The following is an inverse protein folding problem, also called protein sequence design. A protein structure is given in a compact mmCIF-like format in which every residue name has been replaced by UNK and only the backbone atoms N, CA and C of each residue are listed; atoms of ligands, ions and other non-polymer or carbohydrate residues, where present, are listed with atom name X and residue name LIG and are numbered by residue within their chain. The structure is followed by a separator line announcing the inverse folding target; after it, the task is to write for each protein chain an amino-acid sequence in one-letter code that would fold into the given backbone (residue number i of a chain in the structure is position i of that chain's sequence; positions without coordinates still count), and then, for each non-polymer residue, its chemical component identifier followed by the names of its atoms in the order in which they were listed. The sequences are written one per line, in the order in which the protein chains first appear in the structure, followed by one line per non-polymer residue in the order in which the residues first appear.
data_IF_448121996715
#
_entry.id   IF_448121996715
#
_cell.length_a   1.000
_cell.length_b   1.000
_cell.length_c   1.000
_cell.angle_alpha   90.00
_cell.angle_beta   90.00
_cell.angle_gamma   90.00
#
_symmetry.space_group_name_H-M   'P 1'
#
loop_
_entity.id
_entity.type
_entity.pdbx_description
1 polymer ?
#
# COMPACT_ATOMS: atom_id res chain seq x y z
N UNK A 1 -24.95 13.12 7.83
CA UNK A 1 -23.65 13.44 7.80
C UNK A 1 -23.33 14.65 6.71
N UNK A 2 -22.29 15.47 7.42
CA UNK A 2 -21.92 16.66 5.75
C UNK A 2 -21.35 15.28 4.75
N UNK A 3 -21.17 15.18 3.59
CA UNK A 3 -21.20 14.94 2.90
C UNK A 3 -19.37 15.72 2.80
N UNK A 4 -18.04 15.28 3.81
CA UNK A 4 -17.21 15.86 4.14
C UNK A 4 -15.95 14.57 2.86
N UNK A 5 -15.77 15.51 1.81
CA UNK A 5 -15.20 15.02 0.76
C UNK A 5 -13.99 14.92 1.41
N UNK A 6 -13.15 14.26 1.46
CA UNK A 6 -11.85 13.49 1.39
C UNK A 6 -10.79 12.94 0.80
N UNK A 7 -11.21 13.18 -0.86
CA UNK A 7 -11.43 12.14 -2.04
C UNK A 7 -9.41 13.04 -2.45
N UNK A 8 -9.16 14.25 -2.31
CA UNK A 8 -8.11 15.15 -2.34
C UNK A 8 -7.02 14.52 -1.45
N UNK A 9 -7.51 14.61 -0.08
CA UNK A 9 -6.25 14.02 0.75
C UNK A 9 -5.69 12.69 0.58
N UNK A 10 -6.96 11.64 0.66
CA UNK A 10 -6.22 10.52 -0.13
C UNK A 10 -5.61 10.34 -1.28
N UNK A 11 -6.33 11.16 -2.34
CA UNK A 11 -5.63 11.10 -3.45
C UNK A 11 -3.81 11.21 -3.52
N UNK A 12 -3.94 12.80 -2.76
CA UNK A 12 -2.13 13.23 -2.99
C UNK A 12 -1.46 12.31 -1.63
N UNK A 13 -2.12 11.54 -0.47
CA UNK A 13 -1.36 10.31 0.00
C UNK A 13 -1.07 9.04 -1.13
N UNK A 14 -1.96 8.84 -1.97
CA UNK A 14 -2.20 7.68 -2.98
C UNK A 14 -0.55 8.12 -4.16
N UNK A 15 -0.82 9.10 -4.08
CA UNK A 15 0.61 9.74 -5.47
C UNK A 15 1.57 9.66 -4.55
N UNK A 16 1.68 9.95 -2.98
CA UNK A 16 3.04 10.22 -2.48
C UNK A 16 3.57 8.63 -1.81
N UNK A 17 2.67 7.70 -1.55
CA UNK A 17 2.60 6.39 -1.65
C UNK A 17 3.49 5.51 -2.41
N UNK A 18 2.82 6.07 -3.95
CA UNK A 18 3.44 5.68 -5.75
C UNK A 18 5.31 6.11 -5.31
N UNK A 19 5.04 7.33 -5.27
CA UNK A 19 6.88 7.47 -4.91
C UNK A 19 7.60 6.83 -4.22
N UNK A 20 7.21 6.63 -2.82
CA UNK A 20 7.94 5.78 -1.87
C UNK A 20 8.15 4.41 -2.18
N UNK A 21 6.77 3.86 -2.73
CA UNK A 21 6.56 2.40 -3.49
C UNK A 21 7.98 2.20 -4.49
N UNK A 22 8.25 3.26 -5.65
CA UNK A 22 8.94 3.35 -6.30
C UNK A 22 10.83 3.88 -6.22
N UNK A 23 10.83 4.60 -4.62
CA UNK A 23 12.03 4.88 -4.12
C UNK A 23 12.67 3.13 -3.51
N UNK A 24 11.91 2.73 -2.83
CA UNK A 24 12.10 1.52 -2.16
C UNK A 24 12.56 0.53 -2.88
N UNK A 25 12.03 0.72 -4.19
CA UNK A 25 12.77 -0.78 -5.45
C UNK A 25 14.10 0.08 -5.62
N UNK A 26 14.18 1.04 -6.21
CA UNK A 26 15.56 1.72 -6.20
C UNK A 26 17.04 1.55 -5.28
N UNK A 27 16.31 1.56 -4.18
CA UNK A 27 17.43 1.35 -3.09
C UNK A 27 18.74 0.06 -3.11
N UNK A 28 17.78 -1.00 -3.72
CA UNK A 28 19.05 -1.89 -4.41
C UNK A 28 19.93 -1.68 -5.41
N UNK A 29 20.09 -0.15 -5.78
CA UNK A 29 21.26 -0.16 -6.98
C UNK A 29 22.15 0.35 -5.75
N UNK A 30 23.38 0.42 -5.84
CA UNK A 30 24.58 0.58 -5.14
C UNK A 30 25.08 2.01 -4.88
N UNK A 31 25.46 3.18 -3.72
CA UNK A 31 25.86 4.23 -3.71
C UNK A 31 24.18 4.98 -4.08
N UNK A 32 23.50 4.85 -4.92
CA UNK A 32 21.93 5.72 -5.00
C UNK A 32 21.19 5.30 -3.78
N UNK A 33 20.83 4.06 -3.06
CA UNK A 33 19.74 3.60 -2.71
C UNK A 33 20.29 4.98 -0.87
N UNK A 34 20.97 5.22 -0.51
CA UNK A 34 20.90 6.08 0.60
C UNK A 34 20.56 7.02 0.46
N UNK A 35 20.34 7.90 -0.50
CA UNK A 35 19.86 9.07 -0.89
C UNK A 35 18.35 9.12 -1.48
N UNK A 36 18.58 7.69 -1.90
CA UNK A 36 17.14 7.58 -2.29
C UNK A 36 15.72 7.01 -1.32
N UNK A 37 16.11 6.39 -0.63
CA UNK A 37 15.70 6.10 1.23
C UNK A 37 15.23 7.32 1.90
N UNK A 38 16.40 8.42 1.65
CA UNK A 38 16.08 9.84 2.00
C UNK A 38 14.80 10.34 1.58
N UNK A 39 15.00 10.45 0.46
CA UNK A 39 13.89 10.98 -0.33
C UNK A 39 12.73 10.06 0.11
N UNK A 40 12.82 8.79 -0.26
CA UNK A 40 11.58 7.98 0.42
C UNK A 40 10.85 8.38 1.25
N UNK A 41 11.96 8.35 2.88
CA UNK A 41 11.56 8.85 3.82
C UNK A 41 10.66 10.27 4.09
N UNK A 42 11.07 11.41 3.50
CA UNK A 42 10.23 12.74 3.39
C UNK A 42 9.25 12.56 2.73
N UNK A 43 9.28 11.62 1.61
CA UNK A 43 7.88 11.34 0.57
C UNK A 43 6.92 10.53 2.43
N UNK A 44 7.19 9.58 2.78
CA UNK A 44 6.76 9.54 3.91
C UNK A 44 6.35 9.80 4.52
N UNK A 45 6.89 10.97 5.16
CA UNK A 45 6.43 11.61 6.01
C UNK A 45 5.05 13.18 5.87
N UNK A 46 5.53 13.46 4.32
CA UNK A 46 4.60 14.15 3.85
C UNK A 46 2.95 13.36 3.53
N UNK A 47 2.96 12.43 3.10
CA UNK A 47 1.91 11.45 3.23
C UNK A 47 1.27 11.57 4.18
N UNK A 48 1.93 11.18 5.58
CA UNK A 48 1.31 11.17 7.12
C UNK A 48 0.61 12.91 7.44
N UNK A 49 1.08 13.72 6.55
CA UNK A 49 -0.03 14.79 6.40
C UNK A 49 -0.56 15.30 6.13
N UNK A 50 -1.06 14.44 4.85
CA UNK A 50 -2.12 14.44 4.29
C UNK A 50 -3.36 13.56 5.04
N UNK A 51 -2.54 12.21 5.91
CA UNK A 51 -3.43 11.97 6.39
C UNK A 51 -3.82 12.60 7.75
N UNK A 52 -3.07 13.28 8.28
CA UNK A 52 -3.50 14.20 9.05
C UNK A 52 -4.85 15.14 8.73
N UNK A 53 -4.78 15.69 7.80
CA UNK A 53 -5.60 16.99 7.02
C UNK A 53 -7.06 15.74 6.68
N UNK A 54 -6.87 14.81 6.14
CA UNK A 54 -7.90 13.66 6.21
C UNK A 54 -8.44 13.72 7.94
N UNK A 55 -7.94 13.18 8.62
CA UNK A 55 -8.25 12.87 9.91
C UNK A 55 -9.25 13.88 10.51
N UNK A 56 -8.22 15.36 10.36
CA UNK A 56 -9.09 16.81 10.86
C UNK A 56 -10.52 16.68 10.20
N UNK A 57 -10.74 16.33 9.26
CA UNK A 57 -12.19 15.96 8.61
C UNK A 57 -13.22 15.63 9.11
N UNK A 58 -12.59 13.81 9.21
CA UNK A 58 -13.38 12.89 9.42
C UNK A 58 -13.43 12.59 10.79
N UNK A 59 -12.78 13.43 11.63
CA UNK A 59 -12.22 12.70 13.24
C UNK A 59 -12.27 11.48 13.35
N UNK A 60 -11.20 10.67 13.21
CA UNK A 60 -11.50 9.41 13.32
C UNK A 60 -10.27 8.88 14.47
N UNK A 61 -10.65 8.10 14.99
CA UNK A 61 -9.89 7.23 16.20
C UNK A 61 -8.60 6.67 15.44
N UNK A 62 -8.64 5.81 14.23
CA UNK A 62 -7.87 5.01 13.82
C UNK A 62 -6.94 5.73 12.66
N UNK A 63 -7.28 6.65 12.04
CA UNK A 63 -6.20 7.32 11.39
C UNK A 63 -5.36 8.56 12.04
N UNK A 64 -5.92 8.38 13.79
CA UNK A 64 -4.93 9.56 14.60
C UNK A 64 -4.36 8.25 15.22
N UNK A 65 -4.36 7.42 15.41
CA UNK A 65 -3.03 5.91 15.69
C UNK A 65 -2.44 5.58 14.75
N UNK A 66 -2.76 5.58 13.56
CA UNK A 66 -2.15 5.15 12.44
C UNK A 66 -0.95 5.99 12.50
N UNK A 67 -1.21 7.45 12.13
CA UNK A 67 -0.07 8.78 12.46
C UNK A 67 0.71 8.43 13.87
N UNK A 68 0.62 8.92 15.04
CA UNK A 68 0.93 8.98 16.15
C UNK A 68 1.82 7.72 16.33
N UNK A 69 1.04 6.33 15.70
CA UNK A 69 2.03 5.14 16.08
C UNK A 69 3.21 5.20 15.18
N UNK A 70 2.89 5.74 13.68
CA UNK A 70 3.79 5.64 12.83
C UNK A 70 5.29 6.21 12.92
N UNK A 71 4.81 7.40 13.42
CA UNK A 71 5.73 8.70 13.99
C UNK A 71 6.49 8.26 15.17
N UNK A 72 5.86 7.59 16.17
CA UNK A 72 6.57 7.23 17.55
C UNK A 72 7.62 5.83 16.52
N UNK A 73 7.26 5.12 15.80
CA UNK A 73 7.82 3.93 15.25
C UNK A 73 9.00 4.74 14.74
N UNK A 74 8.92 5.67 13.26
CA UNK A 74 9.99 6.70 12.61
C UNK A 74 10.83 7.18 14.18
N UNK A 75 10.88 7.65 15.00
CA UNK A 75 11.72 7.89 16.31
C UNK A 75 12.73 7.02 16.76
N UNK A 76 11.57 5.66 16.90
CA UNK A 76 12.40 4.52 17.95
C UNK A 76 13.62 3.92 16.93
N UNK A 77 12.80 3.94 15.58
CA UNK A 77 13.80 3.18 14.43
C UNK A 77 15.49 4.31 14.70
N UNK A 78 14.86 5.59 14.02
CA UNK A 78 16.18 6.39 13.86
C UNK A 78 17.09 6.22 15.37
N UNK A 79 16.48 6.13 16.71
CA UNK A 79 17.37 6.22 18.19
C UNK A 79 17.73 4.61 17.52
N UNK A 80 17.38 3.45 17.43
CA UNK A 80 17.68 2.18 17.46
C UNK A 80 18.80 2.06 16.40
N UNK A 81 18.41 2.67 15.35
CA UNK A 81 19.55 2.87 14.30
C UNK A 81 21.00 3.36 14.72
N UNK A 82 20.72 4.56 15.70
CA UNK A 82 22.13 5.28 16.06
C UNK A 82 22.97 4.39 16.85
N UNK A 83 21.92 3.73 17.62
CA UNK A 83 22.71 3.22 18.85
C UNK A 83 23.45 1.83 18.61
N UNK A 84 22.93 1.54 16.86
CA UNK A 84 23.13 -0.08 16.88
C UNK A 84 24.89 0.31 15.96
N UNK A 85 24.76 1.67 15.12
CA UNK A 85 26.05 2.00 14.24
C UNK A 85 26.97 2.22 15.45
N UNK A 86 26.72 2.97 16.70
CA UNK A 86 27.45 3.34 17.39
C UNK A 86 28.69 2.46 17.91
N UNK A 87 27.44 1.17 18.69
CA UNK A 87 27.49 -0.30 18.78
C UNK A 87 28.63 -1.19 18.03
N UNK A 88 28.02 -0.96 16.54
CA UNK A 88 28.87 -1.73 15.80
C UNK A 88 30.07 -1.20 15.44
N UNK A 89 30.10 0.07 15.50
CA UNK A 89 31.25 0.65 15.10
C UNK A 89 32.35 0.39 16.50
N UNK A 90 32.07 0.48 17.70
CA UNK A 90 32.37 0.12 19.08
C UNK A 90 33.48 -1.17 18.92
N UNK A 91 32.20 -2.13 18.64
CA UNK A 91 32.41 -3.57 18.65
C UNK A 91 33.16 -3.93 17.49
N UNK A 92 33.25 -3.30 16.43
CA UNK A 92 34.41 -3.58 14.96
C UNK A 92 36.25 -3.18 15.76
N UNK A 93 35.76 -1.68 16.19
CA UNK A 93 37.22 -1.09 16.48
C UNK A 93 38.11 -1.95 17.79
N UNK A 94 37.37 -2.96 18.79
CA UNK A 94 37.81 -3.70 19.51
C UNK A 94 38.19 -4.75 19.34
N UNK A 95 37.33 -5.36 18.01
CA UNK A 95 37.78 -6.62 17.46
C UNK A 95 38.88 -6.72 16.22
N UNK A 96 39.42 -5.56 15.73
CA UNK A 96 40.96 -5.45 15.34
C UNK A 96 41.91 -5.65 16.09
N UNK A 97 41.93 -5.26 17.28
CA UNK A 97 42.42 -5.79 18.39
C UNK A 97 42.35 -6.72 18.77
N UNK A 98 43.66 -7.37 18.58
CA UNK A 98 43.83 -8.95 18.47
C UNK A 98 43.84 -9.62 20.08
N UNK A 99 44.15 -8.98 21.19
CA UNK A 99 44.64 -8.99 22.59
C UNK A 99 43.54 -8.78 23.08
N UNK A 100 42.29 -7.92 22.63
CA UNK A 100 40.83 -7.90 22.94
C UNK A 100 40.22 -9.49 22.92
N UNK A 101 40.37 -9.96 21.49
CA UNK A 101 39.89 -11.30 21.91
C UNK A 101 39.90 -12.51 22.52
N UNK A 102 40.93 -12.09 23.33
CA UNK A 102 41.28 -13.28 24.89
C UNK A 102 40.69 -12.64 25.49
N UNK A 103 39.89 -11.77 26.09
CA UNK A 103 38.80 -10.55 27.01
C UNK A 103 37.57 -11.35 26.60
N UNK A 104 37.21 -12.50 26.96
CA UNK A 104 35.97 -12.56 26.93
C UNK A 104 34.91 -12.08 27.64
N UNK A 105 34.96 -11.56 29.10
CA UNK A 105 34.33 -10.41 29.60
C UNK A 105 34.07 -8.62 28.43
N UNK A 106 35.31 -8.62 28.17
CA UNK A 106 35.20 -7.03 27.64
C UNK A 106 34.84 -7.01 26.03
N UNK A 107 34.65 -8.52 25.31
CA UNK A 107 33.92 -8.67 23.98
C UNK A 107 32.07 -9.00 24.39
N UNK A 108 31.52 -10.11 25.61
CA UNK A 108 30.32 -9.43 25.99
C UNK A 108 29.84 -7.85 25.83
N UNK A 109 30.44 -7.10 26.48
CA UNK A 109 30.30 -6.23 26.99
C UNK A 109 30.09 -4.98 25.39
N UNK A 110 31.14 -5.61 24.76
CA UNK A 110 30.92 -4.55 23.56
C UNK A 110 29.47 -4.63 22.55
N UNK A 111 28.87 -5.57 22.92
CA UNK A 111 27.84 -6.22 22.26
C UNK A 111 26.65 -5.74 23.02
N UNK A 112 26.64 -5.40 23.88
CA UNK A 112 25.59 -4.12 25.11
C UNK A 112 24.81 -3.50 23.95
N UNK A 113 25.21 -2.38 23.35
CA UNK A 113 24.91 -1.74 22.27
C UNK A 113 23.84 -2.09 21.29
N UNK A 114 24.30 -2.99 20.81
CA UNK A 114 24.01 -3.42 19.75
C UNK A 114 22.82 -4.32 20.23
N UNK A 115 23.09 -5.17 21.50
CA UNK A 115 21.75 -5.95 21.44
C UNK A 115 20.46 -4.53 22.03
N UNK A 116 20.96 -3.64 22.93
CA UNK A 116 20.02 -2.40 23.04
C UNK A 116 19.30 -1.50 21.53
N UNK A 117 20.19 -1.27 20.90
CA UNK A 117 19.26 -0.80 19.32
C UNK A 117 18.37 -2.06 18.67
N UNK A 118 19.10 -3.19 18.96
CA UNK A 118 18.15 -4.30 18.99
C UNK A 118 16.41 -4.36 19.39
N UNK A 119 16.66 -4.33 20.47
CA UNK A 119 15.42 -4.16 21.28
C UNK A 119 14.55 -2.89 20.76
N UNK A 120 15.09 -1.99 20.73
CA UNK A 120 14.22 -0.48 20.32
C UNK A 120 14.02 -0.83 19.33
N UNK A 121 14.94 -1.56 18.06
CA UNK A 121 13.96 -1.42 16.59
C UNK A 121 13.05 -2.74 16.72
N UNK A 122 12.79 -3.76 17.38
CA UNK A 122 11.73 -4.51 17.59
C UNK A 122 10.43 -3.86 18.00
N UNK A 123 10.92 -2.79 18.90
CA UNK A 123 9.00 -2.04 19.55
C UNK A 123 9.45 -1.20 18.34
N UNK A 124 9.99 -0.44 17.57
CA UNK A 124 9.64 0.27 16.24
C UNK A 124 9.05 -0.45 15.71
N UNK A 125 9.35 -1.44 15.11
CA UNK A 125 8.41 -2.79 14.44
C UNK A 125 7.40 -2.92 14.56
N UNK A 126 7.24 -3.12 16.09
CA UNK A 126 5.61 -3.62 16.58
C UNK A 126 4.70 -2.73 16.38
N UNK A 127 5.27 -1.01 16.73
CA UNK A 127 4.76 -0.02 16.94
C UNK A 127 3.74 0.27 15.51
N UNK A 128 5.17 0.05 14.52
CA UNK A 128 4.66 -0.01 12.97
C UNK A 128 3.79 -1.40 12.63
N UNK A 129 3.63 -2.27 12.92
CA UNK A 129 2.60 -2.77 12.70
C UNK A 129 0.94 -2.45 13.09
N UNK A 130 1.35 -2.08 14.45
CA UNK A 130 0.09 -1.80 15.43
C UNK A 130 -0.79 -0.56 14.04
N UNK A 131 0.45 0.20 14.00
CA UNK A 131 -0.08 1.39 13.36
C UNK A 131 -0.95 0.89 11.96
N UNK A 132 -0.12 0.56 10.59
CA UNK A 132 -0.96 -0.04 9.68
C UNK A 132 -1.77 -0.83 9.92
N UNK A 133 -1.94 -1.72 10.85
CA UNK A 133 -3.42 -2.59 11.41
C UNK A 133 -4.64 -0.82 11.69
N UNK A 134 -3.98 -0.05 12.38
CA UNK A 134 -5.04 1.43 12.26
C UNK A 134 -5.38 1.69 11.18
N UNK A 135 -4.64 1.82 10.03
CA UNK A 135 -5.14 2.29 8.60
C UNK A 135 -5.64 0.90 7.92
N UNK A 136 -5.45 0.00 8.48
CA UNK A 136 -6.56 -1.10 7.59
C UNK A 136 -7.86 -1.12 8.50
N UNK A 137 -8.00 -1.28 9.18
CA UNK A 137 -9.48 -1.28 10.36
C UNK A 137 -9.85 0.32 9.62
N UNK A 138 -9.23 1.24 9.23
CA UNK A 138 -9.95 2.30 8.65
C UNK A 138 -11.07 2.21 7.66
N UNK A 139 -10.03 1.31 6.13
CA UNK A 139 -10.11 1.42 5.43
C UNK A 139 -11.12 0.54 5.51
N UNK A 140 -11.40 -0.88 6.25
CA UNK A 140 -12.60 -1.94 6.61
C UNK A 140 -14.09 -1.04 6.66
N UNK A 141 -13.53 0.07 8.15
CA UNK A 141 -15.24 0.89 8.43
C UNK A 141 -15.45 1.46 7.52
N UNK A 142 -14.87 2.49 6.71
CA UNK A 142 -15.35 3.61 6.15
C UNK A 142 -15.25 2.87 4.17
N UNK A 143 -15.64 1.87 3.97
CA UNK A 143 -15.52 1.45 2.41
C UNK A 143 -16.06 2.55 2.00
N UNK A 144 -17.22 3.00 2.14
CA UNK A 144 -17.97 3.73 1.43
C UNK A 144 -17.37 4.76 0.84
N UNK A 145 -16.77 5.41 1.48
CA UNK A 145 -15.92 6.73 1.25
C UNK A 145 -15.07 6.60 -0.09
N UNK A 146 -15.07 5.21 -0.58
CA UNK A 146 -14.21 4.69 -1.84
C UNK A 146 -14.75 3.94 -2.67
N UNK A 147 -14.63 3.96 -4.09
CA UNK A 147 -14.60 2.84 -4.66
C UNK A 147 -14.60 1.75 -4.10
N UNK A 148 -14.92 0.60 -4.90
CA UNK A 148 -15.29 -0.76 -3.97
C UNK A 148 -13.37 -0.92 -4.32
N UNK A 149 -13.20 -1.38 -5.44
CA UNK A 149 -12.19 -1.80 -5.98
C UNK A 149 -10.84 -0.78 -5.15
N UNK A 150 -10.84 0.47 -4.92
CA UNK A 150 -9.91 1.32 -4.47
C UNK A 150 -10.22 1.25 -3.24
N UNK A 151 -10.64 1.04 -2.30
CA UNK A 151 -11.03 0.65 -0.33
C UNK A 151 -10.35 -0.96 -0.81
N UNK A 152 -10.43 -1.97 -1.47
CA UNK A 152 -10.18 -3.26 -0.66
C UNK A 152 -8.88 -3.31 -1.33
N UNK A 153 -8.14 -2.42 -2.30
CA UNK A 153 -6.82 -2.25 -2.83
C UNK A 153 -6.14 -1.92 -1.71
N UNK A 154 -6.67 -0.50 -1.39
CA UNK A 154 -6.20 -0.08 -0.19
C UNK A 154 -6.03 -0.93 1.32
N UNK A 155 -6.98 -1.21 1.64
CA UNK A 155 -7.20 -2.10 2.69
C UNK A 155 -5.95 -3.29 2.79
N UNK A 156 -5.73 -4.31 1.31
CA UNK A 156 -5.01 -5.10 1.06
C UNK A 156 -3.72 -4.38 1.28
N UNK A 157 -3.41 -3.26 1.02
CA UNK A 157 -1.95 -3.09 0.61
C UNK A 157 -1.84 -2.74 2.19
N UNK A 158 -2.20 -1.71 2.77
CA UNK A 158 -1.98 -1.58 4.65
C UNK A 158 -1.65 -2.74 5.02
N UNK A 159 -2.47 -4.10 5.17
CA UNK A 159 -2.51 -5.50 5.45
C UNK A 159 -1.34 -6.42 4.99
N UNK A 160 -0.20 -6.18 3.87
CA UNK A 160 0.93 -6.26 3.23
C UNK A 160 1.69 -5.43 3.81
N UNK A 161 1.61 -4.37 4.44
CA UNK A 161 2.48 -3.18 5.16
C UNK A 161 2.77 -3.79 6.28
N UNK A 162 1.38 -4.28 7.11
CA UNK A 162 1.52 -4.88 8.49
C UNK A 162 2.33 -6.01 8.43
N UNK A 163 1.96 -6.95 7.13
CA UNK A 163 2.78 -8.06 7.42
C UNK A 163 4.29 -7.84 7.06
N UNK A 164 5.06 -7.02 5.94
CA UNK A 164 6.28 -6.41 5.95
C UNK A 164 6.74 -6.60 6.99
N UNK A 165 5.83 -4.99 7.96
CA UNK A 165 6.35 -4.81 9.50
C UNK A 165 6.97 -5.95 10.18
N UNK A 166 5.96 -6.96 10.13
CA UNK A 166 6.22 -8.66 11.04
C UNK A 166 7.79 -9.19 10.76
N UNK A 167 7.51 -9.13 8.90
CA UNK A 167 8.45 -10.09 8.69
C UNK A 167 10.06 -8.88 8.59
N UNK A 168 9.86 -7.99 8.98
CA UNK A 168 11.79 -6.76 9.44
C UNK A 168 11.66 -7.36 10.88
N UNK A 169 10.97 -7.13 11.96
CA UNK A 169 11.22 -7.85 13.17
C UNK A 169 11.85 -9.03 12.94
N UNK A 170 11.03 -9.97 12.38
CA UNK A 170 11.88 -11.31 11.96
C UNK A 170 13.57 -11.43 11.41
N UNK A 171 13.74 -9.97 11.03
CA UNK A 171 15.05 -9.93 10.33
C UNK A 171 16.15 -11.08 10.45
N UNK A 172 16.21 -11.61 11.72
CA UNK A 172 17.39 -12.37 12.17
C UNK A 172 17.32 -13.58 11.25
N UNK A 173 16.11 -13.87 10.62
CA UNK A 173 15.94 -14.86 9.38
C UNK A 173 16.05 -14.45 8.02
N UNK A 174 17.52 -14.41 7.45
CA UNK A 174 17.78 -14.22 5.99
C UNK A 174 16.38 -14.10 5.12
N UNK A 175 15.57 -15.20 4.59
CA UNK A 175 14.33 -15.65 3.92
C UNK A 175 13.39 -13.92 4.36
N UNK A 176 13.25 -13.77 5.87
CA UNK A 176 12.37 -12.86 6.04
C UNK A 176 12.35 -11.20 5.49
N UNK A 177 13.94 -11.24 5.47
CA UNK A 177 14.30 -9.99 4.82
C UNK A 177 13.37 -9.76 3.38
N UNK A 178 13.78 -10.32 2.56
CA UNK A 178 13.30 -10.27 1.35
C UNK A 178 12.20 -10.80 1.05
N UNK A 179 11.35 -11.59 1.82
CA UNK A 179 9.68 -11.43 1.59
C UNK A 179 9.29 -10.35 2.37
N UNK A 180 9.55 -9.61 3.57
CA UNK A 180 8.98 -8.39 4.00
C UNK A 180 9.46 -6.77 3.10
N UNK A 181 10.65 -7.17 2.14
CA UNK A 181 10.73 -5.76 1.81
C UNK A 181 9.72 -6.01 0.01
N UNK A 182 9.73 -7.23 -0.37
CA UNK A 182 8.78 -7.88 -1.67
C UNK A 182 7.35 -6.99 -1.31
N UNK A 183 7.12 -7.55 0.05
CA UNK A 183 5.56 -7.14 0.57
C UNK A 183 5.09 -5.83 0.77
N UNK A 184 6.19 -5.26 1.17
CA UNK A 184 6.73 -3.74 1.17
C UNK A 184 6.23 -2.83 0.48
N UNK A 185 6.96 -3.22 -1.05
CA UNK A 185 6.60 -2.61 -2.37
C UNK A 185 5.21 -2.89 -2.78
N UNK A 186 5.21 -4.34 -2.99
CA UNK A 186 3.33 -4.35 -2.87
C UNK A 186 2.34 -3.88 -2.68
N UNK A 187 2.23 -3.29 -0.83
CA UNK A 187 1.47 -2.55 -0.41
C UNK A 187 1.65 -0.76 -0.40
N UNK A 188 2.66 -0.47 -0.74
CA UNK A 188 2.86 0.82 -1.49
C UNK A 188 1.81 1.13 -2.58
N UNK A 189 2.14 -0.21 -3.66
CA UNK A 189 1.73 0.23 -4.66
C UNK A 189 0.09 0.09 -4.66
N UNK A 190 -0.29 -1.09 -4.08
CA UNK A 190 -1.77 -1.02 -3.84
C UNK A 190 -2.15 0.28 -2.49
N UNK A 191 -1.57 0.82 -1.79
CA UNK A 191 -2.46 2.29 -1.47
C UNK A 191 -2.12 3.42 -2.48
N UNK A 192 -0.80 3.05 -3.12
CA UNK A 192 -0.87 4.63 -4.55
C UNK A 192 -2.24 4.05 -4.93
N UNK A 193 -3.25 3.16 -5.13
CA UNK A 193 -4.48 3.27 -6.14
C UNK A 193 -5.78 4.36 -5.76
N UNK A 194 -4.96 4.74 -4.22
CA UNK A 194 -6.14 6.12 -3.69
C UNK A 194 -5.94 7.11 -4.54
N UNK A 195 -4.78 7.31 -5.29
CA UNK A 195 -4.65 8.37 -6.18
C UNK A 195 -5.79 8.91 -7.33
N UNK A 196 -6.52 7.42 -7.81
CA UNK A 196 -7.64 7.72 -8.43
C UNK A 196 -8.72 8.02 -8.27
N UNK A 197 -8.75 8.49 -6.68
CA UNK A 197 -10.35 9.09 -6.56
C UNK A 197 -10.59 10.29 -6.46
N UNK A 198 -9.63 11.20 -6.97
CA UNK A 198 -9.76 12.60 -7.51
C UNK A 198 -10.96 12.67 -8.18
N UNK A 199 -11.50 11.60 -8.98
CA UNK A 199 -12.81 11.66 -10.17
C UNK A 199 -14.06 11.10 -9.75
N UNK A 200 -14.16 10.39 -8.42
CA UNK A 200 -15.50 9.62 -7.40
C UNK A 200 -16.16 10.47 -7.01
N UNK A 201 -17.20 11.12 -7.94
CA UNK A 201 -18.29 11.80 -6.65
C UNK A 201 -19.26 10.31 -6.83
N UNK A 202 -19.39 10.12 -5.68
CA UNK A 202 -20.43 9.18 -4.76
C UNK A 202 -21.68 9.00 -5.64
N UNK A 203 -22.34 9.69 -6.74
CA UNK A 203 -23.67 9.70 -7.22
C UNK A 203 -23.52 9.03 -8.72
N UNK A 204 -22.71 7.43 -8.88
CA UNK A 204 -22.96 6.91 -10.20
C UNK A 204 -22.61 5.46 -10.18
N UNK A 205 -23.56 4.92 -9.11
CA UNK A 205 -23.52 3.52 -9.42
C UNK A 205 -24.25 3.18 -10.64
N UNK A 206 -24.06 3.24 -11.55
CA UNK A 206 -23.60 2.52 -12.90
C UNK A 206 -23.68 1.06 -12.50
N UNK A 207 -24.15 -0.19 -13.07
CA UNK A 207 -23.53 -1.35 -13.10
C UNK A 207 -22.61 -0.97 -14.23
N UNK A 208 -20.82 -1.37 -13.38
CA UNK A 208 -19.94 -1.93 -14.79
C UNK A 208 -20.44 -3.24 -15.28
N UNK A 209 -21.06 -2.90 -16.47
CA UNK A 209 -21.19 -3.41 -17.79
C UNK A 209 -19.79 -4.13 -18.01
N UNK A 210 -19.23 -5.47 -18.45
CA UNK A 210 -17.98 -5.77 -19.03
C UNK A 210 -17.72 -5.65 -20.05
N UNK A 211 -16.16 -4.74 -19.96
CA UNK A 211 -15.68 -3.73 -21.08
C UNK A 211 -15.55 -4.76 -21.75
N UNK A 212 -15.87 -5.08 -23.05
CA UNK A 212 -15.43 -6.44 -23.86
C UNK A 212 -14.46 -5.40 -24.72
N UNK A 213 -13.03 -5.81 -24.99
CA UNK A 213 -12.19 -5.31 -25.70
C UNK A 213 -12.14 -5.35 -26.88
N UNK A 214 -12.44 -4.53 -27.92
CA UNK A 214 -12.08 -4.35 -29.70
C UNK A 214 -11.35 -5.51 -29.93
N UNK A 215 -12.02 -6.47 -30.55
CA UNK A 215 -11.38 -7.44 -31.11
C UNK A 215 -11.30 -7.18 -32.77
N UNK A 216 -9.95 -6.60 -33.15
CA UNK A 216 -9.97 -6.25 -34.75
C UNK A 216 -10.92 -6.84 -35.89
N UNK A 217 -11.57 -6.37 -36.84
CA UNK A 217 -12.36 -6.74 -37.66
C UNK A 217 -12.06 -7.72 -38.78
N UNK A 218 -12.28 -9.18 -38.52
CA UNK A 218 -12.48 -10.28 -39.49
C UNK A 218 -13.83 -9.98 -40.08
N UNK A 219 -13.64 -9.88 -41.64
CA UNK A 219 -14.87 -10.02 -42.33
C UNK A 219 -14.71 -11.24 -43.12
N UNK A 220 -15.39 -12.25 -44.55
CA UNK A 220 -16.53 -11.85 -44.02
C UNK A 220 -17.73 -13.66 -44.31
N UNK A 221 -19.25 -13.07 -43.98
CA UNK A 221 -19.80 -13.24 -45.06
C UNK A 221 -21.14 -13.60 -44.73
N UNK A 222 -22.22 -12.79 -44.81
CA UNK A 222 -23.66 -13.34 -45.65
C UNK A 222 -24.23 -14.03 -44.37
N UNK A 223 -25.23 -13.65 -44.09
CA UNK A 223 -26.59 -13.95 -43.90
C UNK A 223 -27.22 -12.84 -43.94
N UNK A 224 -28.80 -12.42 -44.34
CA UNK A 224 -29.94 -11.57 -43.93
C UNK A 224 -30.18 -11.50 -42.62
N UNK A 225 -29.74 -10.59 -41.61
CA UNK A 225 -30.60 -10.12 -40.29
C UNK A 225 -32.13 -9.40 -40.48
N UNK A 226 -32.90 -10.34 -40.45
CA UNK A 226 -34.24 -9.23 -40.28
C UNK A 226 -34.07 -8.66 -39.15
N UNK A 227 -35.15 -7.19 -39.12
CA UNK A 227 -35.18 -6.75 -37.68
C UNK A 227 -36.50 -6.58 -37.74
N UNK A 228 -36.69 -6.71 -36.25
CA UNK A 228 -38.37 -6.48 -35.71
C UNK A 228 -38.85 -4.85 -36.67
N UNK A 229 -39.33 -5.29 -37.21
CA UNK A 229 -40.30 -3.78 -37.67
C UNK A 229 -40.65 -2.70 -36.64
N UNK A 230 -41.20 -3.44 -35.37
CA UNK A 230 -41.72 -2.71 -34.51
C UNK A 230 -40.93 -1.97 -33.10
N UNK A 231 -40.49 -3.04 -33.10
CA UNK A 231 -39.15 -2.65 -31.61
C UNK A 231 -37.69 -2.54 -32.38
N UNK A 232 -37.40 -2.60 -33.38
CA UNK A 232 -35.60 -2.51 -34.08
C UNK A 232 -35.03 -4.06 -33.84
N UNK A 233 -35.50 -4.77 -32.95
CA UNK A 233 -34.75 -6.01 -32.69
C UNK A 233 -34.36 -6.95 -33.38
N UNK A 234 -32.95 -7.10 -33.29
CA UNK A 234 -32.43 -8.38 -34.41
C UNK A 234 -33.17 -9.57 -34.49
N UNK A 235 -33.54 -10.39 -35.46
CA UNK A 235 -34.30 -11.58 -35.15
C UNK A 235 -33.33 -12.59 -36.16
N UNK A 236 -33.47 -13.99 -35.38
CA UNK A 236 -32.71 -15.14 -36.20
C UNK A 236 -33.40 -16.21 -37.17
N UNK A 237 -33.95 -15.21 -37.37
CA UNK A 237 -34.79 -15.46 -39.14
C UNK A 237 -36.16 -17.21 -38.75
N UNK A 238 -36.24 -17.39 -37.60
CA UNK A 238 -37.42 -18.07 -38.07
C UNK A 238 -38.51 -18.51 -37.19
N UNK A 239 -38.89 -17.16 -36.25
CA UNK A 239 -39.53 -16.55 -35.10
C UNK A 239 -41.06 -16.07 -35.97
N UNK A 240 -42.01 -17.06 -35.43
CA UNK A 240 -43.46 -16.22 -35.95
C UNK A 240 -43.61 -15.46 -35.20
N UNK A 241 -43.42 -14.70 -33.70
CA UNK A 241 -43.97 -13.76 -33.13
C UNK A 241 -42.02 -13.12 -32.47
N UNK A 242 -42.53 -12.06 -32.52
CA UNK A 242 -40.74 -11.02 -32.18
C UNK A 242 -40.41 -11.59 -30.37
N UNK A 243 -39.73 -11.86 -29.89
CA UNK A 243 -39.28 -12.00 -28.23
C UNK A 243 -39.25 -11.20 -27.53
N UNK A 244 -39.01 -10.21 -27.93
CA UNK A 244 -39.20 -8.57 -27.24
C UNK A 244 -40.34 -8.31 -27.33
N UNK A 245 -41.03 -7.89 -28.07
CA UNK A 245 -42.39 -7.13 -28.27
C UNK A 245 -43.61 -8.07 -28.41
N UNK A 246 -43.12 -9.27 -28.30
CA UNK A 246 -44.46 -10.29 -29.08
C UNK A 246 -45.30 -9.56 -30.50
N UNK A 247 -45.02 -8.70 -30.92
CA UNK A 247 -45.68 -8.91 -32.74
C UNK A 247 -45.39 -9.87 -33.59
N UNK A 248 -46.37 -9.96 -34.35
CA UNK A 248 -46.59 -11.46 -35.54
C UNK A 248 -45.29 -10.71 -36.60
N UNK A 249 -44.45 -11.53 -36.65
CA UNK A 249 -43.30 -10.88 -38.01
C UNK A 249 -44.34 -11.89 -39.01
N UNK A 250 -44.26 -10.66 -39.86
CA UNK A 250 -45.60 -11.20 -41.22
C UNK A 250 -43.68 -11.58 -42.26
#
# INVERSE_FOLDING_TARGET
MSNVNVNNEFSEFGKKMKIVGIMTILVIIPFAGSFLSFIGFIFGLMALGDIRNANNKLNQASLENYRSKFIIAVIFRMIGSVVSLVGSFYSFSNMLDFNYLYDFPALIMSFIPMFIGFVINLIAGALEMDAWRSLTDFFNQHRNLFPTYVANEASEGSEKLRTAALMNILSFLIITILIGWILQIIGYFKLAKLEETTGYTASATTPLTPRVQPTSPSAPSTLGANFCSNCGAKLTGQEKYCPECGSTLN
#
